data_IF_088764164934
#
_entry.id   IF_088764164934
#
_cell.length_a   1.000
_cell.length_b   1.000
_cell.length_c   1.000
_cell.angle_alpha   90.00
_cell.angle_beta   90.00
_cell.angle_gamma   90.00
#
_symmetry.space_group_name_H-M   'P 1'
#
loop_
_entity.id
_entity.type
_entity.pdbx_description
1 polymer ?
#
# COMPACT_ATOMS: atom_id res chain seq x y z
N UNK A 1 -31.92 -3.67 -11.53
CA UNK A 1 -31.79 -5.30 -11.76
C UNK A 1 -33.25 -5.85 -12.34
N UNK A 2 -33.22 -7.01 -12.88
CA UNK A 2 -34.62 -7.37 -13.20
C UNK A 2 -34.80 -8.30 -12.35
N UNK A 3 -34.23 -8.84 -11.01
CA UNK A 3 -34.40 -9.99 -9.94
C UNK A 3 -34.38 -9.16 -8.84
N UNK A 4 -35.10 -9.21 -7.79
CA UNK A 4 -35.49 -9.02 -6.75
C UNK A 4 -36.06 -9.67 -5.38
N UNK A 5 -36.50 -9.59 -4.44
CA UNK A 5 -37.09 -9.77 -3.65
C UNK A 5 -38.74 -9.87 -2.92
N UNK A 6 -39.50 -10.27 -3.02
CA UNK A 6 -40.69 -9.74 -2.23
C UNK A 6 -40.42 -10.13 -0.69
N UNK A 7 -41.10 -8.67 -0.28
CA UNK A 7 -40.53 -9.03 0.77
C UNK A 7 -42.07 -8.04 1.81
N UNK A 8 -42.54 -8.33 2.52
CA UNK A 8 -43.28 -8.32 3.90
C UNK A 8 -42.89 -6.74 4.61
N UNK A 9 -43.84 -5.83 4.44
CA UNK A 9 -43.42 -4.85 5.76
C UNK A 9 -43.66 -5.10 6.77
N UNK A 10 -42.98 -5.42 7.69
CA UNK A 10 -43.39 -5.65 9.54
C UNK A 10 -43.86 -4.21 10.00
N UNK A 11 -42.94 -3.20 10.18
CA UNK A 11 -42.85 -2.12 11.28
C UNK A 11 -42.52 -0.67 10.22
N UNK A 12 -42.38 0.29 10.38
CA UNK A 12 -42.74 1.66 9.58
C UNK A 12 -42.40 2.60 10.70
N UNK A 13 -41.14 3.17 10.79
CA UNK A 13 -41.10 4.01 12.06
C UNK A 13 -40.30 5.23 11.44
N UNK A 14 -41.25 6.48 12.02
CA UNK A 14 -40.52 7.93 11.56
C UNK A 14 -39.74 8.01 12.47
N UNK A 15 -38.60 8.86 11.98
CA UNK A 15 -37.48 9.45 12.94
C UNK A 15 -38.28 11.08 13.09
N UNK A 16 -37.68 11.55 13.89
CA UNK A 16 -37.75 12.92 14.10
C UNK A 16 -37.06 14.11 12.92
N UNK A 17 -36.28 13.28 12.12
CA UNK A 17 -35.62 13.74 11.20
C UNK A 17 -36.42 13.89 10.07
N UNK A 18 -37.41 13.23 9.58
CA UNK A 18 -38.28 13.32 8.66
C UNK A 18 -37.98 11.79 8.24
N UNK A 19 -36.87 10.86 8.31
CA UNK A 19 -36.53 10.29 7.54
C UNK A 19 -37.66 8.99 8.44
N UNK A 20 -37.86 8.16 6.90
CA UNK A 20 -38.62 6.63 7.52
C UNK A 20 -37.89 5.28 7.43
N UNK A 21 -37.40 4.85 8.66
CA UNK A 21 -37.08 3.18 8.60
C UNK A 21 -38.17 2.48 8.99
N UNK A 22 -37.79 1.61 7.58
CA UNK A 22 -39.04 0.62 7.71
C UNK A 22 -38.19 -1.35 7.83
N UNK A 23 -38.56 -1.96 8.23
CA UNK A 23 -38.05 -3.11 8.84
C UNK A 23 -39.16 -4.18 7.70
N UNK A 24 -38.69 -4.63 6.95
CA UNK A 24 -38.80 -6.08 6.18
C UNK A 24 -38.67 -7.11 6.24
N UNK A 25 -39.44 -8.19 6.20
CA UNK A 25 -38.98 -9.31 5.69
C UNK A 25 -39.07 -9.98 4.18
N UNK A 26 -37.82 -10.96 3.89
CA UNK A 26 -38.03 -11.37 2.69
C UNK A 26 -38.51 -12.32 2.67
N UNK A 27 -39.31 -13.17 1.60
CA UNK A 27 -40.13 -13.82 1.62
C UNK A 27 -40.08 -14.46 0.43
N UNK A 28 -40.05 -14.18 -1.32
CA UNK A 28 -39.82 -15.24 -2.16
C UNK A 28 -38.79 -14.37 -3.07
N UNK A 29 -38.19 -14.92 -4.01
CA UNK A 29 -37.53 -14.32 -4.88
C UNK A 29 -38.29 -13.76 -6.11
N UNK A 30 -37.86 -13.00 -7.05
CA UNK A 30 -39.25 -12.65 -7.55
C UNK A 30 -38.01 -11.88 -9.23
N UNK A 31 -38.80 -12.07 -10.44
CA UNK A 31 -38.64 -11.48 -11.55
C UNK A 31 -39.38 -10.53 -12.05
N UNK A 32 -38.96 -9.60 -11.97
CA UNK A 32 -39.44 -8.18 -12.51
C UNK A 32 -39.73 -8.80 -13.78
N UNK A 33 -41.03 -8.34 -14.38
CA UNK A 33 -41.97 -8.77 -16.00
C UNK A 33 -41.97 -6.99 -16.40
N UNK A 34 -42.35 -6.08 -15.69
CA UNK A 34 -42.83 -4.54 -15.94
C UNK A 34 -42.91 -3.92 -14.97
N UNK A 35 -42.25 -2.65 -14.99
CA UNK A 35 -42.81 -1.79 -14.32
C UNK A 35 -43.08 -0.79 -14.51
N UNK A 36 -44.76 0.09 -13.47
CA UNK A 36 -45.01 0.51 -14.18
C UNK A 36 -45.07 2.00 -12.92
N UNK A 37 -45.45 3.38 -13.27
CA UNK A 37 -45.14 4.37 -12.52
C UNK A 37 -46.77 4.22 -11.98
N UNK A 38 -47.67 4.17 -11.56
CA UNK A 38 -48.86 4.76 -11.26
C UNK A 38 -49.02 5.82 -10.16
N UNK A 39 -49.41 7.19 -10.49
CA UNK A 39 -49.47 8.31 -9.31
C UNK A 39 -48.26 8.84 -8.62
N UNK A 40 -47.74 7.89 -7.64
CA UNK A 40 -47.33 8.14 -6.76
C UNK A 40 -46.35 7.24 -5.73
N UNK A 41 -46.25 5.83 -6.87
CA UNK A 41 -45.72 5.17 -6.41
C UNK A 41 -45.07 3.78 -8.05
N UNK A 42 -44.46 3.10 -7.84
CA UNK A 42 -43.50 2.11 -8.29
C UNK A 42 -44.52 0.84 -8.20
N UNK A 43 -45.11 0.68 -9.39
CA UNK A 43 -45.72 -0.63 -9.76
C UNK A 43 -44.73 -1.94 -10.24
N UNK A 44 -45.26 -2.84 -9.91
CA UNK A 44 -44.02 -4.07 -11.12
C UNK A 44 -45.06 -5.36 -10.40
N UNK A 45 -44.72 -5.63 -12.20
CA UNK A 45 -45.53 -7.16 -12.49
C UNK A 45 -44.29 -7.72 -12.08
N UNK A 46 -44.33 -8.90 -11.12
CA UNK A 46 -43.42 -9.97 -10.70
C UNK A 46 -43.77 -11.44 -11.15
N UNK A 47 -43.09 -12.19 -11.15
CA UNK A 47 -42.87 -13.80 -11.42
C UNK A 47 -41.93 -14.07 -10.55
N UNK A 48 -42.59 -15.29 -9.43
CA UNK A 48 -42.26 -15.83 -8.38
C UNK A 48 -41.27 -16.94 -9.05
N UNK A 49 -39.78 -17.00 -8.10
CA UNK A 49 -38.81 -17.94 -9.09
C UNK A 49 -38.83 -18.92 -7.91
N UNK A 50 -39.01 -20.63 -8.03
CA UNK A 50 -38.92 -21.23 -7.62
C UNK A 50 -37.37 -21.73 -7.58
N UNK A 51 -36.99 -22.14 -6.34
CA UNK A 51 -35.80 -22.63 -6.28
C UNK A 51 -35.67 -24.46 -6.85
N UNK A 52 -34.72 -24.67 -8.12
CA UNK A 52 -34.42 -25.80 -8.48
C UNK A 52 -33.66 -26.67 -7.54
N UNK A 53 -34.27 -27.75 -7.15
CA UNK A 53 -34.03 -28.32 -5.99
C UNK A 53 -32.65 -29.65 -6.84
N UNK A 54 -31.82 -29.58 -5.82
CA UNK A 54 -30.53 -30.55 -6.72
C UNK A 54 -30.65 -31.94 -6.00
N UNK A 55 -30.08 -32.99 -6.21
CA UNK A 55 -29.76 -34.19 -6.33
C UNK A 55 -30.02 -34.26 -4.68
N UNK A 56 -30.36 -34.73 -3.55
CA UNK A 56 -30.33 -35.12 -2.30
C UNK A 56 -28.67 -35.55 -1.74
N UNK A 57 -28.36 -35.81 -2.16
CA UNK A 57 -27.03 -36.67 -1.80
C UNK A 57 -25.73 -35.46 -2.42
N UNK A 58 -26.18 -34.72 -3.21
CA UNK A 58 -25.17 -33.83 -3.83
C UNK A 58 -25.06 -32.59 -2.98
N UNK A 59 -26.16 -31.82 -2.74
CA UNK A 59 -26.56 -30.71 -2.10
C UNK A 59 -26.40 -31.15 -0.75
N UNK A 60 -26.22 -32.23 0.18
CA UNK A 60 -26.09 -32.55 1.07
C UNK A 60 -24.40 -32.05 1.62
N UNK A 61 -23.29 -32.81 0.90
CA UNK A 61 -22.52 -32.66 0.62
C UNK A 61 -21.59 -31.55 0.87
N UNK A 62 -22.42 -30.42 -0.72
CA UNK A 62 -21.87 -29.60 -0.75
C UNK A 62 -22.25 -28.27 0.57
N UNK A 63 -23.42 -28.33 1.04
CA UNK A 63 -24.02 -27.52 2.12
C UNK A 63 -22.64 -27.99 3.21
N UNK A 64 -22.49 -29.13 3.37
CA UNK A 64 -21.31 -29.42 4.46
C UNK A 64 -19.88 -28.47 4.08
N UNK A 65 -19.73 -28.85 2.78
CA UNK A 65 -18.35 -28.04 2.46
C UNK A 65 -18.59 -26.54 2.61
N UNK A 66 -19.58 -25.77 2.55
CA UNK A 66 -20.05 -24.58 2.40
C UNK A 66 -19.79 -24.07 4.19
N UNK A 67 -20.48 -24.99 5.39
CA UNK A 67 -20.45 -24.79 6.60
C UNK A 67 -19.04 -24.80 7.12
N UNK A 68 -18.55 -25.79 6.30
CA UNK A 68 -16.70 -25.80 6.82
C UNK A 68 -16.13 -24.41 6.29
N UNK A 69 -16.35 -23.87 5.51
CA UNK A 69 -15.55 -23.09 4.95
C UNK A 69 -15.98 -21.40 5.20
N UNK A 70 -17.56 -21.21 5.92
CA UNK A 70 -18.04 -20.52 6.69
C UNK A 70 -17.54 -20.08 7.71
N UNK A 71 -17.22 -21.52 8.74
CA UNK A 71 -16.94 -21.78 9.89
C UNK A 71 -14.96 -20.80 9.83
N UNK A 72 -14.41 -21.00 8.85
CA UNK A 72 -13.36 -20.52 8.56
C UNK A 72 -13.15 -19.41 8.56
N UNK A 73 -14.22 -18.93 7.33
CA UNK A 73 -13.96 -17.63 7.19
C UNK A 73 -15.04 -16.51 8.44
N UNK A 74 -15.73 -16.91 9.43
CA UNK A 74 -15.97 -16.46 10.62
C UNK A 74 -14.77 -16.39 11.55
N UNK A 75 -13.85 -17.25 11.80
CA UNK A 75 -13.27 -17.14 12.60
C UNK A 75 -11.80 -16.47 12.25
N UNK A 76 -11.66 -15.97 11.02
CA UNK A 76 -10.50 -15.16 10.12
C UNK A 76 -11.78 -13.40 10.12
N UNK A 77 -12.71 -13.05 9.66
CA UNK A 77 -13.36 -12.08 9.90
C UNK A 77 -12.97 -11.07 10.82
N UNK A 78 -14.11 -12.09 12.67
CA UNK A 78 -13.39 -10.94 13.90
C UNK A 78 -14.81 -10.12 13.88
N UNK A 79 -15.49 -10.18 12.80
CA UNK A 79 -16.84 -9.31 12.60
C UNK A 79 -17.79 -9.83 12.81
N UNK A 80 -18.31 -11.43 12.45
CA UNK A 80 -19.11 -12.21 12.90
C UNK A 80 -18.99 -12.81 14.36
N UNK A 81 -19.81 -12.56 14.75
CA UNK A 81 -20.11 -13.16 16.35
C UNK A 81 -20.18 -14.66 16.20
N UNK A 82 -19.58 -15.33 17.08
CA UNK A 82 -19.55 -17.21 16.88
C UNK A 82 -21.14 -17.68 17.01
N UNK A 83 -21.60 -16.77 17.73
CA UNK A 83 -23.11 -17.13 17.78
C UNK A 83 -23.74 -17.49 16.67
N UNK A 84 -23.57 -16.99 15.66
CA UNK A 84 -23.90 -16.82 14.35
C UNK A 84 -24.02 -18.21 13.47
N UNK A 85 -23.13 -19.06 14.31
CA UNK A 85 -22.48 -20.18 13.60
C UNK A 85 -23.77 -21.34 13.85
N UNK A 86 -23.82 -21.26 15.36
CA UNK A 86 -25.27 -22.40 15.85
C UNK A 86 -26.43 -22.03 15.05
N UNK A 87 -27.13 -20.52 15.01
CA UNK A 87 -28.14 -19.94 14.15
C UNK A 87 -28.14 -20.62 13.08
N UNK A 88 -26.98 -20.72 12.03
CA UNK A 88 -26.81 -21.19 10.73
C UNK A 88 -26.80 -22.55 10.41
N UNK A 89 -26.60 -23.04 11.65
CA UNK A 89 -26.80 -24.83 11.62
C UNK A 89 -27.66 -25.43 12.18
N UNK A 90 -28.90 -24.66 12.51
CA UNK A 90 -30.24 -25.54 12.82
C UNK A 90 -31.48 -25.25 11.93
N UNK A 91 -30.71 -24.28 10.43
CA UNK A 91 -31.72 -24.30 9.75
C UNK A 91 -31.96 -25.46 8.68
N UNK A 92 -32.64 -26.10 8.95
CA UNK A 92 -32.83 -27.33 8.01
C UNK A 92 -33.09 -27.12 6.44
N UNK A 93 -33.82 -26.20 5.82
CA UNK A 93 -33.82 -25.34 4.46
C UNK A 93 -32.52 -25.16 3.77
N UNK A 94 -32.04 -26.03 3.25
CA UNK A 94 -31.05 -26.14 1.97
C UNK A 94 -30.71 -24.68 1.74
N UNK A 95 -31.53 -23.86 0.75
CA UNK A 95 -31.92 -22.65 0.16
C UNK A 95 -32.36 -21.69 0.92
N UNK A 96 -32.34 -21.41 2.50
CA UNK A 96 -32.35 -20.31 3.17
C UNK A 96 -30.98 -20.46 3.62
N UNK A 97 -30.82 -21.97 4.18
CA UNK A 97 -29.07 -21.90 4.60
C UNK A 97 -28.28 -20.69 3.79
N UNK A 98 -27.98 -21.20 2.72
CA UNK A 98 -26.93 -20.36 1.43
C UNK A 98 -27.74 -19.09 1.87
N UNK A 99 -28.55 -18.82 1.62
CA UNK A 99 -29.09 -17.61 1.89
C UNK A 99 -28.89 -16.22 3.09
N UNK A 100 -28.90 -17.47 3.76
CA UNK A 100 -28.92 -16.70 5.49
C UNK A 100 -26.82 -16.57 5.32
N UNK A 101 -26.02 -17.52 5.07
CA UNK A 101 -25.09 -17.13 5.18
C UNK A 101 -24.30 -16.15 3.81
N UNK A 102 -25.43 -16.17 2.92
CA UNK A 102 -24.58 -14.93 2.22
C UNK A 102 -25.00 -13.54 2.52
N UNK A 103 -26.17 -13.42 3.73
CA UNK A 103 -26.40 -11.95 4.43
C UNK A 103 -25.34 -11.99 5.14
N UNK A 104 -24.59 -12.84 5.74
CA UNK A 104 -23.90 -12.11 6.78
C UNK A 104 -22.99 -12.03 6.31
N UNK A 105 -22.13 -12.44 5.18
CA UNK A 105 -21.04 -12.04 4.43
C UNK A 105 -21.06 -10.68 3.87
N UNK A 106 -19.66 -10.12 3.78
CA UNK A 106 -19.33 -8.56 3.47
C UNK A 106 -18.90 -8.33 2.07
N UNK A 107 -20.28 -8.81 0.95
CA UNK A 107 -20.56 -8.69 -0.49
C UNK A 107 -20.42 -7.15 -0.72
N UNK A 108 -20.02 -7.07 -2.36
CA UNK A 108 -20.16 -6.04 -2.86
C UNK A 108 -22.03 -6.67 -3.58
N UNK A 109 -22.46 -5.36 -3.78
CA UNK A 109 -23.79 -5.50 -4.46
C UNK A 109 -24.17 -6.02 -5.09
N UNK A 110 -23.42 -6.23 -6.58
CA UNK A 110 -22.98 -6.88 -7.79
C UNK A 110 -23.06 -8.55 -7.33
N UNK A 111 -22.45 -8.64 -6.38
CA UNK A 111 -21.73 -10.27 -6.03
C UNK A 111 -23.28 -10.71 -4.98
N UNK A 112 -23.99 -9.99 -4.49
CA UNK A 112 -25.38 -10.03 -4.13
C UNK A 112 -26.26 -10.36 -5.18
N UNK A 113 -26.47 -9.35 -6.31
CA UNK A 113 -27.30 -9.24 -6.68
C UNK A 113 -27.03 -11.03 -7.50
N UNK A 114 -26.03 -11.34 -8.18
CA UNK A 114 -25.59 -12.56 -8.87
C UNK A 114 -25.93 -13.69 -8.24
N UNK A 115 -25.91 -13.87 -6.67
CA UNK A 115 -26.89 -14.66 -5.93
C UNK A 115 -28.05 -14.58 -6.08
N UNK A 116 -28.50 -13.88 -6.34
CA UNK A 116 -29.78 -13.70 -5.92
C UNK A 116 -30.65 -14.06 -7.31
N UNK A 117 -29.93 -14.11 -8.23
CA UNK A 117 -30.37 -14.35 -10.00
C UNK A 117 -29.98 -15.42 -10.20
N UNK A 118 -29.32 -16.44 -9.46
CA UNK A 118 -29.01 -17.79 -9.26
C UNK A 118 -30.44 -18.56 -8.98
N UNK A 119 -31.56 -19.46 -9.87
CA UNK A 119 -32.50 -20.12 -9.18
C UNK A 119 -32.05 -21.33 -9.01
N UNK A 120 -31.24 -22.16 -9.17
CA UNK A 120 -30.64 -23.67 -9.23
C UNK A 120 -29.98 -23.38 -7.78
N UNK A 121 -29.97 -24.03 -6.84
CA UNK A 121 -29.58 -24.21 -5.68
C UNK A 121 -28.19 -24.37 -5.73
N UNK A 122 -27.58 -25.56 -6.21
CA UNK A 122 -26.25 -26.13 -6.73
C UNK A 122 -25.20 -25.19 -7.04
N UNK A 123 -25.74 -24.35 -8.38
CA UNK A 123 -24.80 -23.08 -8.83
C UNK A 123 -24.41 -22.22 -8.04
N UNK A 124 -25.55 -21.84 -7.04
CA UNK A 124 -25.50 -21.01 -5.73
C UNK A 124 -24.97 -21.00 -5.04
N UNK A 125 -24.76 -22.54 -4.36
CA UNK A 125 -23.55 -23.08 -3.11
C UNK A 125 -22.27 -22.67 -4.08
N UNK A 126 -21.94 -23.28 -4.74
CA UNK A 126 -20.74 -23.30 -5.55
C UNK A 126 -20.22 -21.44 -6.01
N UNK A 127 -21.15 -21.38 -6.51
CA UNK A 127 -20.77 -19.72 -6.62
C UNK A 127 -20.51 -19.08 -4.71
N UNK A 128 -21.16 -19.22 -4.09
CA UNK A 128 -20.87 -18.19 -2.51
C UNK A 128 -19.76 -19.37 -2.44
N UNK A 129 -19.44 -20.28 -2.19
CA UNK A 129 -18.17 -20.96 -1.71
C UNK A 129 -16.96 -20.65 -2.44
N UNK A 130 -17.12 -19.76 -3.98
CA UNK A 130 -15.92 -19.60 -4.42
C UNK A 130 -15.78 -18.20 -3.64
N UNK A 131 -16.74 -17.44 -3.66
CA UNK A 131 -16.94 -16.32 -2.90
C UNK A 131 -16.02 -16.12 -1.37
N UNK A 132 -16.36 -17.18 -0.73
CA UNK A 132 -15.88 -17.25 0.54
C UNK A 132 -14.74 -17.44 0.70
N UNK A 133 -14.40 -18.38 -0.55
CA UNK A 133 -12.74 -18.78 0.02
C UNK A 133 -12.08 -17.10 -0.70
N UNK A 134 -12.30 -17.08 -1.84
CA UNK A 134 -11.50 -15.55 -2.17
C UNK A 134 -11.49 -14.65 -0.87
N UNK A 135 -12.69 -14.45 -0.08
CA UNK A 135 -12.43 -13.59 0.93
C UNK A 135 -11.41 -13.82 2.26
N UNK A 136 -11.50 -15.30 2.21
CA UNK A 136 -10.57 -16.28 3.23
C UNK A 136 -9.48 -16.12 3.02
N UNK A 137 -8.82 -16.01 1.33
CA UNK A 137 -7.54 -15.75 0.91
C UNK A 137 -7.29 -14.00 1.56
N UNK A 138 -7.83 -13.23 0.56
CA UNK A 138 -7.94 -11.83 1.13
C UNK A 138 -7.64 -11.94 2.73
N UNK A 139 -8.15 -11.86 3.61
CA UNK A 139 -8.06 -12.29 4.96
C UNK A 139 -6.34 -12.82 5.30
N UNK A 140 -5.92 -13.43 4.97
CA UNK A 140 -4.51 -14.02 4.86
C UNK A 140 -3.47 -13.72 4.53
N UNK A 141 -3.81 -12.68 2.99
CA UNK A 141 -3.16 -11.49 2.57
C UNK A 141 -2.45 -10.54 3.40
N UNK A 142 -3.52 -9.78 3.72
CA UNK A 142 -3.70 -8.92 5.02
C UNK A 142 -3.17 -9.17 6.13
N UNK A 143 -3.02 -10.60 6.53
CA UNK A 143 -2.81 -10.85 7.95
C UNK A 143 -1.21 -11.01 7.94
N UNK A 144 -1.04 -11.87 6.55
CA UNK A 144 0.88 -11.41 6.05
C UNK A 144 1.47 -9.85 5.91
N UNK A 145 0.76 -9.30 5.44
CA UNK A 145 1.26 -7.96 5.38
C UNK A 145 1.18 -7.02 6.42
N UNK A 146 0.03 -7.32 7.15
CA UNK A 146 0.09 -6.47 8.69
C UNK A 146 1.27 -7.15 9.66
N UNK A 147 1.57 -8.51 9.61
CA UNK A 147 2.80 -9.24 10.25
C UNK A 147 4.17 -8.70 10.21
N UNK A 148 4.01 -8.47 8.22
CA UNK A 148 5.32 -7.76 7.88
C UNK A 148 5.45 -6.17 8.35
N UNK A 149 4.26 -5.39 8.21
CA UNK A 149 4.94 -3.92 8.39
C UNK A 149 4.77 -4.11 9.99
N UNK A 150 4.66 -4.77 10.97
CA UNK A 150 4.80 -4.97 12.48
C UNK A 150 6.25 -5.54 12.86
N UNK A 151 6.26 -6.65 11.93
CA UNK A 151 8.29 -6.72 12.33
C UNK A 151 9.17 -5.22 11.42
N UNK A 152 8.31 -4.84 10.27
CA UNK A 152 9.35 -3.68 10.07
C UNK A 152 9.32 -2.50 10.88
N UNK A 153 8.63 -2.24 11.69
CA UNK A 153 8.29 -1.60 12.60
C UNK A 153 8.73 -1.56 14.19
N UNK A 154 8.83 -3.01 14.78
CA UNK A 154 9.61 -3.18 15.63
C UNK A 154 10.90 -3.30 14.99
N UNK A 155 11.72 -3.15 14.51
CA UNK A 155 12.97 -3.27 13.74
C UNK A 155 13.58 -2.02 13.58
N UNK A 156 12.78 -1.04 13.07
CA UNK A 156 12.69 0.81 12.80
C UNK A 156 13.14 1.26 14.37
N UNK A 157 12.45 0.71 15.40
CA UNK A 157 12.37 0.91 16.77
C UNK A 157 13.36 0.57 17.15
N UNK A 158 13.63 -0.63 17.02
CA UNK A 158 14.94 -1.07 17.88
C UNK A 158 16.03 -0.35 17.35
N UNK A 159 16.37 -0.11 16.22
CA UNK A 159 17.55 0.57 15.36
C UNK A 159 17.38 2.10 16.26
N UNK A 160 16.32 2.52 15.98
CA UNK A 160 16.49 4.17 16.80
C UNK A 160 17.09 3.89 18.23
N UNK A 161 16.16 3.31 19.10
CA UNK A 161 16.93 2.89 20.49
C UNK A 161 18.25 2.75 20.71
N UNK A 162 18.75 1.93 19.63
CA UNK A 162 19.64 1.50 19.47
C UNK A 162 20.86 2.48 19.15
N UNK A 163 20.23 3.15 18.15
CA UNK A 163 21.35 4.63 18.09
C UNK A 163 20.95 5.93 18.95
N UNK A 164 19.96 6.06 19.68
CA UNK A 164 19.99 7.05 20.86
C UNK A 164 20.35 6.64 22.21
N UNK A 165 21.03 5.37 22.49
CA UNK A 165 21.59 4.69 23.37
C UNK A 165 23.21 4.88 22.99
N UNK A 166 23.28 4.56 21.66
CA UNK A 166 24.75 5.03 21.30
C UNK A 166 25.51 6.48 21.10
N UNK A 167 24.16 7.04 21.01
CA UNK A 167 24.61 8.83 21.22
C UNK A 167 24.70 9.15 22.49
N UNK A 168 24.03 8.92 23.41
CA UNK A 168 24.14 8.77 24.78
C UNK A 168 25.61 8.21 25.46
N UNK A 169 25.91 7.37 24.92
CA UNK A 169 27.39 6.73 25.45
C UNK A 169 28.40 7.56 24.48
N UNK A 170 28.43 7.73 23.63
CA UNK A 170 29.48 8.99 23.05
C UNK A 170 29.30 9.65 24.23
N UNK A 171 27.92 10.52 24.14
CA UNK A 171 28.14 11.83 25.40
C UNK A 171 28.96 11.85 26.16
N UNK A 172 28.35 10.34 26.79
CA UNK A 172 29.20 10.16 28.51
C UNK A 172 30.79 9.82 27.63
N UNK A 173 31.44 9.32 27.05
CA UNK A 173 32.60 9.28 26.87
C UNK A 173 33.45 10.45 26.55
N UNK A 174 32.98 11.75 26.69
CA UNK A 174 33.15 12.87 25.74
C UNK A 174 33.41 12.87 24.28
N UNK A 175 33.56 11.93 23.84
CA UNK A 175 33.72 11.95 22.15
C UNK A 175 32.81 12.70 21.08
N UNK A 176 31.57 13.79 22.01
CA UNK A 176 30.75 14.48 21.51
C UNK A 176 30.58 15.84 21.51
N UNK A 177 31.78 16.28 21.90
CA UNK A 177 31.90 17.78 21.85
C UNK A 177 32.45 18.45 20.87
N UNK A 178 33.31 17.48 19.80
CA UNK A 178 33.93 18.13 18.65
C UNK A 178 32.97 17.52 17.24
N UNK A 179 31.84 17.09 17.45
CA UNK A 179 31.09 16.61 16.41
C UNK A 179 30.25 17.72 15.62
N UNK A 180 30.13 18.79 16.73
CA UNK A 180 29.12 19.98 16.51
C UNK A 180 29.78 20.34 15.27
N UNK A 181 31.45 20.83 15.84
CA UNK A 181 32.57 21.66 15.77
C UNK A 181 32.75 21.42 14.24
N UNK A 182 33.03 20.12 13.80
CA UNK A 182 33.60 19.42 12.32
C UNK A 182 32.56 19.85 11.56
N UNK A 183 30.71 20.10 11.29
CA UNK A 183 30.48 20.64 10.64
C UNK A 183 30.11 22.34 10.09
N UNK A 184 30.73 22.71 11.49
CA UNK A 184 30.41 24.16 11.40
C UNK A 184 31.84 25.40 10.64
N UNK A 185 33.13 24.01 10.54
CA UNK A 185 34.07 24.29 10.26
C UNK A 185 34.25 23.87 8.88
N UNK A 186 33.47 22.76 8.58
CA UNK A 186 34.03 22.38 7.16
C UNK A 186 33.27 23.48 6.70
N UNK A 187 32.07 24.14 7.23
CA UNK A 187 31.46 25.35 6.29
C UNK A 187 31.85 27.07 6.31
N UNK A 188 32.74 26.64 7.26
CA UNK A 188 33.76 28.45 7.58
C UNK A 188 34.90 27.99 6.12
N UNK A 189 35.38 26.60 6.33
CA UNK A 189 36.40 26.48 4.91
C UNK A 189 35.72 26.53 3.78
N UNK A 190 34.58 26.00 3.36
CA UNK A 190 33.87 26.17 2.37
C UNK A 190 33.52 27.96 1.91
N UNK A 191 33.28 28.77 3.04
CA UNK A 191 33.32 29.57 2.78
C UNK A 191 34.64 31.00 2.14
N UNK A 192 35.37 30.23 2.99
CA UNK A 192 36.84 30.49 2.44
C UNK A 192 37.40 30.19 1.43
N UNK A 193 37.33 28.93 1.26
CA UNK A 193 37.95 28.81 -0.47
C UNK A 193 37.84 29.43 -1.51
N UNK A 194 36.99 30.02 -1.78
CA UNK A 194 36.41 31.23 -2.43
C UNK A 194 36.04 30.25 -3.84
N UNK A 195 35.50 29.12 -3.50
CA UNK A 195 34.96 28.73 -4.88
C UNK A 195 33.30 29.47 -6.01
N UNK A 196 33.76 29.12 -7.41
CA UNK A 196 32.95 29.75 -8.30
C UNK A 196 31.37 29.41 -7.26
N UNK A 197 30.44 30.15 -7.79
CA UNK A 197 29.11 29.75 -7.75
C UNK A 197 28.49 28.32 -7.72
N UNK A 198 28.66 27.30 -8.01
CA UNK A 198 28.20 26.20 -8.53
C UNK A 198 29.19 25.11 -7.61
N UNK A 199 30.26 25.35 -7.62
CA UNK A 199 30.96 24.72 -6.66
C UNK A 199 30.58 24.61 -4.93
N UNK A 200 30.42 25.95 -4.70
CA UNK A 200 29.95 26.33 -3.58
C UNK A 200 28.97 25.91 -3.31
N UNK A 201 27.28 26.17 -4.08
CA UNK A 201 26.14 25.17 -3.78
C UNK A 201 26.59 23.83 -4.02
N UNK A 202 27.11 23.35 -4.55
CA UNK A 202 26.98 21.67 -4.69
C UNK A 202 28.06 21.23 -2.93
N UNK A 203 28.93 21.78 -2.81
CA UNK A 203 29.58 21.72 -1.38
C UNK A 203 28.63 22.32 -0.09
N UNK A 204 28.24 22.87 -0.78
CA UNK A 204 26.55 23.02 0.68
C UNK A 204 25.57 22.20 0.99
N UNK A 205 25.38 21.66 -0.96
CA UNK A 205 24.25 20.64 -0.15
C UNK A 205 24.97 19.38 0.35
N UNK A 206 26.42 18.71 -0.12
CA UNK A 206 26.87 17.65 0.35
C UNK A 206 27.17 17.84 2.07
N UNK A 207 27.41 18.85 2.24
CA UNK A 207 27.87 19.15 3.47
C UNK A 207 26.14 19.15 4.22
N UNK A 208 25.21 19.76 3.68
CA UNK A 208 23.92 19.60 4.31
C UNK A 208 23.44 18.22 4.17
N UNK A 209 23.98 16.78 2.98
CA UNK A 209 23.63 15.56 3.76
C UNK A 209 24.79 15.05 4.94
N UNK A 210 25.58 15.30 4.48
CA UNK A 210 26.75 14.91 5.66
C UNK A 210 26.44 15.29 7.29
N UNK A 211 25.35 16.24 7.33
CA UNK A 211 25.16 16.96 8.75
C UNK A 211 24.00 15.81 9.12
N UNK A 212 22.85 14.99 8.29
CA UNK A 212 21.81 13.89 8.14
C UNK A 212 22.55 12.74 8.73
N UNK A 213 23.74 12.46 7.97
CA UNK A 213 24.43 10.92 8.11
C UNK A 213 25.15 10.60 9.34
N UNK A 214 25.01 9.23 10.02
CA UNK A 214 25.59 9.12 11.09
C UNK A 214 27.33 9.14 10.63
N UNK A 215 27.77 9.43 11.32
CA UNK A 215 29.43 10.32 11.50
C UNK A 215 30.16 8.68 11.11
N UNK A 216 29.31 7.65 11.51
CA UNK A 216 30.23 6.21 11.54
C UNK A 216 29.98 5.53 10.36
N UNK A 217 29.20 6.09 9.68
CA UNK A 217 28.85 5.47 8.04
C UNK A 217 30.21 5.96 6.97
N UNK A 218 30.14 4.37 6.09
CA UNK A 218 31.22 4.66 5.09
C UNK A 218 31.17 5.63 4.17
N UNK A 219 29.91 5.77 4.17
CA UNK A 219 29.38 7.39 3.29
C UNK A 219 29.46 8.57 3.37
N UNK A 220 29.56 8.64 4.85
CA UNK A 220 29.92 9.78 5.58
C UNK A 220 31.56 10.31 5.25
N UNK A 221 31.97 9.35 5.08
CA UNK A 221 33.46 9.40 5.06
C UNK A 221 34.27 9.45 3.62
N UNK A 222 33.27 9.22 3.13
CA UNK A 222 33.37 9.17 1.24
C UNK A 222 33.22 10.91 1.28
N UNK A 223 31.80 11.42 1.77
CA UNK A 223 31.34 12.99 1.73
C UNK A 223 32.72 13.55 2.14
N UNK A 224 32.85 13.30 3.22
CA UNK A 224 34.19 14.05 3.77
C UNK A 224 35.36 14.03 3.44
N UNK A 225 35.60 12.72 2.75
CA UNK A 225 36.91 12.91 1.84
C UNK A 225 36.45 14.23 0.32
N UNK A 226 35.40 13.89 -0.42
CA UNK A 226 34.93 14.84 -1.10
C UNK A 226 35.00 16.00 -0.91
N UNK A 227 34.76 16.91 0.28
CA UNK A 227 34.58 18.22 0.67
C UNK A 227 36.12 18.50 0.99
N UNK A 228 36.79 17.65 1.32
CA UNK A 228 38.41 18.03 1.92
C UNK A 228 39.11 18.17 0.70
N UNK A 229 39.09 17.33 -0.96
CA UNK A 229 39.19 17.54 -1.64
C UNK A 229 39.01 19.14 -2.71
N UNK A 230 37.38 19.78 -2.56
CA UNK A 230 36.81 20.57 -2.92
C UNK A 230 37.44 21.95 -2.11
N UNK A 231 37.85 21.77 -1.06
CA UNK A 231 38.38 22.74 -0.44
C UNK A 231 40.13 22.91 -0.50
N UNK A 232 40.47 22.17 -0.53
CA UNK A 232 42.24 21.72 -0.82
C UNK A 232 42.12 22.86 -2.49
N UNK A 233 41.59 22.76 -3.23
CA UNK A 233 41.29 22.74 -4.94
C UNK A 233 42.39 24.45 -4.46
N UNK A 234 42.83 25.18 -5.00
CA UNK A 234 43.03 26.51 -5.00
C UNK A 234 42.17 27.34 -6.17
N UNK A 235 41.51 28.04 -5.73
CA UNK A 235 40.25 28.50 -6.48
C UNK A 235 40.49 29.80 -7.45
N UNK A 236 41.28 30.31 -6.41
CA UNK A 236 41.38 32.02 -6.88
C UNK A 236 43.11 32.02 -7.24
N UNK A 237 43.65 30.64 -7.21
CA UNK A 237 45.04 30.89 -7.73
C UNK A 237 45.10 30.60 -9.35
N UNK A 238 45.52 31.72 -10.29
CA UNK A 238 45.70 31.06 -11.46
C UNK A 238 47.47 31.19 -11.66
N UNK A 239 47.77 30.42 -12.96
CA UNK A 239 48.93 30.52 -13.45
C UNK A 239 49.11 31.77 -14.21
N UNK A 240 50.21 32.31 -14.67
CA UNK A 240 50.45 33.25 -15.58
C UNK A 240 50.27 32.42 -16.96
N UNK A 241 49.85 32.61 -17.65
CA UNK A 241 49.91 32.64 -19.21
C UNK A 241 50.83 32.85 -19.84
N UNK A 242 51.21 31.55 -20.71
CA UNK A 242 52.12 32.07 -21.80
C UNK A 242 51.86 31.79 -23.28
N UNK A 243 51.87 33.06 -23.55
CA UNK A 243 51.13 33.13 -25.19
C UNK A 243 52.60 32.82 -25.74
N UNK A 244 52.85 31.70 -25.62
CA UNK A 244 54.46 31.80 -26.97
C UNK A 244 54.12 30.40 -27.34
N UNK A 245 53.56 30.64 -28.82
CA UNK A 245 53.07 29.48 -29.91
C UNK A 245 54.46 28.98 -29.95
N UNK A 246 55.41 29.38 -30.08
CA UNK A 246 56.58 28.61 -30.78
C UNK A 246 57.35 27.06 -29.65
N UNK A 247 57.28 27.78 -28.53
CA UNK A 247 57.13 27.04 -27.30
C UNK A 247 56.22 25.94 -26.91
N UNK A 248 55.16 26.09 -27.13
CA UNK A 248 54.01 25.27 -27.28
C UNK A 248 54.05 24.73 -28.01
N UNK A 249 54.49 24.14 -29.42
CA UNK A 249 54.79 23.87 -30.37
C UNK A 249 55.98 22.80 -30.01
N UNK A 250 56.86 23.38 -29.71
CA UNK A 250 58.31 22.73 -29.11
C UNK A 250 57.63 21.51 -28.13
N UNK A 251 56.76 21.74 -27.00
CA UNK A 251 56.62 21.05 -26.27
C UNK A 251 55.66 20.27 -26.38
N UNK A 252 54.61 20.41 -27.64
CA UNK A 252 53.75 19.63 -28.21
C UNK A 252 54.34 18.55 -29.46
N UNK A 253 55.56 18.81 -29.81
CA UNK A 253 56.22 18.36 -30.90
C UNK A 253 57.57 16.90 -29.96
N UNK A 254 57.72 17.51 -28.71
CA UNK A 254 58.54 16.66 -27.90
C UNK A 254 57.71 15.26 -26.71
N UNK A 255 56.96 15.96 -26.48
CA UNK A 255 55.83 14.84 -25.53
C UNK A 255 55.48 14.24 -26.21
N UNK A 256 54.55 14.45 -27.62
CA UNK A 256 53.80 13.46 -28.15
C UNK A 256 54.37 13.06 -29.94
N UNK A 257 54.29 12.19 -30.16
CA UNK A 257 54.59 11.68 -31.66
C UNK A 257 53.68 11.50 -32.41
N UNK A 258 53.84 12.30 -33.68
CA UNK A 258 52.92 11.80 -34.53
C UNK A 258 51.70 12.96 -34.16
N UNK A 259 50.00 13.27 -34.44
CA UNK A 259 49.00 13.69 -34.14
C UNK A 259 49.54 14.94 -34.87
N UNK A 260 49.33 15.24 -35.89
CA UNK A 260 50.07 16.37 -36.78
C UNK A 260 48.28 17.68 -36.88
N UNK A 261 47.69 16.89 -37.00
CA UNK A 261 46.27 17.60 -37.41
C UNK A 261 45.57 18.20 -36.04
N UNK A 262 45.71 17.24 -34.40
CA UNK A 262 45.18 17.63 -33.19
C UNK A 262 46.13 19.07 -33.07
N UNK A 263 47.98 18.38 -33.17
CA UNK A 263 48.44 19.55 -32.70
C UNK A 263 48.24 20.70 -33.25
N UNK A 264 47.99 21.20 -34.70
CA UNK A 264 48.04 22.11 -35.34
C UNK A 264 46.40 22.71 -35.06
N UNK A 265 45.42 22.41 -34.27
CA UNK A 265 44.72 22.53 -34.07
C UNK A 265 44.31 22.72 -32.41
N UNK A 266 45.25 22.78 -31.90
CA UNK A 266 45.45 22.85 -30.46
C UNK A 266 46.29 24.70 -30.25
N UNK A 267 46.90 24.55 -31.37
CA UNK A 267 48.17 26.14 -31.71
C UNK A 267 47.20 26.63 -32.21
#
# INVERSE_FOLDING_TARGET
YQYGCLSKILQLLKLPDGTVKVLVEGLDRAKIKEISFESDYFRAETSILFTEEASEKEAKLLLRSLLSQFDQYVQLSKKIPPEVMTSISSIDEPARLVDTIASHMTLQLQEKQNLLELSSLQPRIEHLMSLIEAEIDLFQVEKRIRGRVKKQMEKSQREYYLNEQMKAIQKEMGEMDDVPNEAEELKQKIEEAGMPKEAKEKASSELSKLKLMSPMSSEASVVRTYLDWMISIPWKKRSKVRLDLAKAEEILESDHYGLKEVKGRIL
#
